data_IF_045771459200
#
_entry.id   IF_045771459200
#
_cell.length_a   1.000
_cell.length_b   1.000
_cell.length_c   1.000
_cell.angle_alpha   90.00
_cell.angle_beta   90.00
_cell.angle_gamma   90.00
#
_symmetry.space_group_name_H-M   'P 1'
#
loop_
_entity.id
_entity.type
_entity.pdbx_description
1 polymer ?
#
# COMPACT_ATOMS: atom_id res chain seq x y z
N UNK A 1 4.51 5.07 -14.12
CA UNK A 1 5.33 3.03 -14.58
C UNK A 1 6.42 3.58 -14.87
N UNK A 2 7.78 3.97 -15.69
CA UNK A 2 9.03 4.04 -15.47
C UNK A 2 9.28 4.64 -14.34
N UNK A 3 8.95 5.31 -13.46
CA UNK A 3 9.61 5.42 -12.51
C UNK A 3 9.75 4.66 -11.54
N UNK A 4 8.40 3.06 -11.32
CA UNK A 4 8.72 2.05 -10.39
C UNK A 4 9.97 1.11 -10.88
N UNK A 5 9.92 1.08 -12.32
CA UNK A 5 11.06 0.26 -13.19
C UNK A 5 12.22 0.83 -12.59
N UNK A 6 12.46 1.83 -12.39
CA UNK A 6 13.80 2.68 -12.29
C UNK A 6 13.89 2.67 -10.86
N UNK A 7 13.38 2.80 -9.65
CA UNK A 7 13.42 2.63 -8.63
C UNK A 7 13.17 0.82 -8.16
N UNK A 8 13.76 -0.01 -8.83
CA UNK A 8 13.86 -1.38 -8.83
C UNK A 8 12.35 -1.84 -7.90
N UNK A 9 11.31 -1.97 -8.54
CA UNK A 9 9.79 -2.36 -8.24
C UNK A 9 10.18 -4.02 -8.24
N UNK A 10 10.26 -4.63 -9.49
CA UNK A 10 10.27 -6.14 -10.08
C UNK A 10 11.27 -6.79 -8.97
N UNK A 11 12.41 -6.14 -8.58
CA UNK A 11 13.08 -6.48 -7.79
C UNK A 11 13.17 -6.15 -5.82
N UNK A 12 12.47 -5.99 -5.33
CA UNK A 12 11.20 -5.87 -4.55
C UNK A 12 11.72 -7.34 -3.64
N UNK A 13 12.60 -7.21 -2.80
CA UNK A 13 12.47 -8.68 -1.77
C UNK A 13 11.14 -8.64 -1.01
N UNK A 14 10.48 -9.80 -1.05
CA UNK A 14 9.75 -10.31 0.60
C UNK A 14 10.04 -9.74 2.01
N UNK A 15 9.32 -9.43 2.63
CA UNK A 15 9.79 -8.89 4.31
C UNK A 15 10.07 -10.40 4.59
N UNK A 16 10.01 -11.79 4.36
CA UNK A 16 10.55 -12.84 4.18
C UNK A 16 12.22 -12.83 4.58
N UNK A 17 12.81 -12.13 3.48
CA UNK A 17 14.21 -11.98 2.87
C UNK A 17 14.92 -11.24 3.63
N UNK A 18 13.81 -10.06 4.28
CA UNK A 18 15.17 -8.80 4.65
C UNK A 18 14.89 -9.09 6.69
N UNK A 19 16.33 -8.89 7.12
CA UNK A 19 16.39 -9.17 8.50
C UNK A 19 15.92 -8.07 9.13
N UNK A 20 15.09 -8.02 10.14
CA UNK A 20 14.61 -7.18 11.19
C UNK A 20 13.30 -6.59 10.48
N UNK A 21 12.67 -6.85 9.22
CA UNK A 21 11.81 -6.79 8.94
C UNK A 21 10.61 -7.22 9.77
N UNK A 22 9.34 -6.20 9.91
CA UNK A 22 8.27 -6.47 11.46
C UNK A 22 7.25 -7.42 10.42
N UNK A 23 6.45 -8.47 11.05
CA UNK A 23 5.45 -9.28 10.35
C UNK A 23 4.30 -9.88 11.66
N UNK A 24 3.49 -9.87 11.11
CA UNK A 24 2.03 -10.22 11.66
C UNK A 24 1.35 -10.94 11.36
N UNK A 25 0.24 -11.72 11.82
CA UNK A 25 -1.11 -12.11 11.60
C UNK A 25 -2.27 -12.09 11.33
N UNK A 26 -2.53 -10.38 12.03
CA UNK A 26 -3.41 -9.58 12.30
C UNK A 26 -3.01 -7.94 11.60
N UNK A 27 -3.94 -7.48 11.15
CA UNK A 27 -3.91 -6.29 10.77
C UNK A 27 -3.60 -6.15 9.33
N UNK A 28 -2.95 -4.75 8.66
CA UNK A 28 -3.06 -4.93 6.78
C UNK A 28 -1.50 -5.50 6.52
N UNK A 29 -2.17 -6.09 5.64
CA UNK A 29 -0.46 -6.50 4.58
C UNK A 29 -0.99 -5.86 3.21
N UNK A 30 0.64 -5.31 2.73
CA UNK A 30 0.74 -4.84 1.43
C UNK A 30 1.21 -5.96 0.65
N UNK A 31 0.58 -5.89 -0.30
CA UNK A 31 1.42 -7.09 -1.69
C UNK A 31 1.14 -6.61 -3.09
N UNK A 32 2.71 -6.53 -3.01
CA UNK A 32 3.15 -5.97 -4.49
C UNK A 32 3.40 -7.28 -5.39
N UNK A 33 2.80 -7.38 -6.56
CA UNK A 33 2.89 -8.30 -7.52
C UNK A 33 4.03 -7.87 -8.33
N UNK A 34 4.71 -8.33 -9.25
CA UNK A 34 5.23 -7.76 -10.75
C UNK A 34 5.29 -9.17 -11.45
N UNK A 35 5.53 -8.89 -12.94
CA UNK A 35 5.71 -10.36 -13.62
C UNK A 35 6.77 -9.98 -14.34
N UNK A 36 7.83 -11.18 -14.10
CA UNK A 36 8.83 -11.02 -15.41
C UNK A 36 9.22 -11.79 -15.68
N UNK A 37 10.40 -12.45 -16.87
CA UNK A 37 10.38 -13.29 -17.53
C UNK A 37 11.04 -14.51 -17.04
N UNK A 38 10.82 -14.55 -15.58
CA UNK A 38 11.19 -15.94 -14.54
C UNK A 38 9.99 -16.00 -14.08
N UNK A 39 8.64 -15.48 -14.15
CA UNK A 39 7.05 -15.78 -13.83
C UNK A 39 6.40 -14.69 -12.81
N UNK A 40 5.64 -15.30 -12.33
CA UNK A 40 5.22 -13.88 -11.03
C UNK A 40 6.52 -13.97 -9.76
N UNK A 41 6.57 -12.53 -9.27
CA UNK A 41 7.12 -11.94 -8.36
C UNK A 41 6.43 -11.16 -7.22
N UNK A 42 6.18 -11.72 -6.04
CA UNK A 42 5.67 -11.04 -4.67
C UNK A 42 6.07 -10.70 -3.66
N UNK A 43 6.20 -10.15 -3.18
CA UNK A 43 6.77 -9.19 -2.06
C UNK A 43 5.52 -8.69 -0.90
N UNK A 44 5.38 -9.13 0.18
CA UNK A 44 4.66 -8.26 1.30
C UNK A 44 4.97 -8.21 1.92
N UNK A 45 4.24 -6.66 2.38
CA UNK A 45 5.08 -6.19 3.76
C UNK A 45 3.89 -5.95 4.88
N UNK A 46 3.98 -6.24 6.05
CA UNK A 46 2.87 -6.11 7.26
C UNK A 46 3.04 -5.00 7.85
N UNK A 47 1.81 -3.83 8.27
CA UNK A 47 1.76 -2.60 8.35
C UNK A 47 2.69 -1.63 7.45
N UNK A 48 2.89 -1.42 6.71
CA UNK A 48 3.72 -0.89 5.78
C UNK A 48 4.10 0.43 6.04
N UNK A 49 3.56 0.96 6.31
CA UNK A 49 3.09 2.39 6.40
C UNK A 49 3.07 2.79 8.01
N UNK A 50 3.39 2.29 8.82
CA UNK A 50 3.42 2.05 10.17
C UNK A 50 5.08 2.48 10.74
N UNK A 51 5.59 3.00 11.39
CA UNK A 51 6.72 2.82 12.21
C UNK A 51 6.49 2.31 13.83
N UNK A 52 5.71 2.46 14.43
CA UNK A 52 4.93 2.06 15.59
C UNK A 52 5.89 0.73 15.84
N UNK A 53 5.69 -0.52 15.25
CA UNK A 53 6.28 -1.66 15.70
C UNK A 53 7.92 -1.69 15.48
N UNK A 54 8.44 -1.09 14.85
CA UNK A 54 9.82 -0.45 14.61
C UNK A 54 10.59 0.16 15.83
N UNK A 55 9.81 1.19 15.89
CA UNK A 55 9.82 1.90 17.45
C UNK A 55 9.77 1.33 18.46
N UNK A 56 8.38 -0.07 19.07
CA UNK A 56 8.47 -0.58 20.30
C UNK A 56 9.79 -1.52 20.48
N UNK A 57 10.13 -1.91 19.14
CA UNK A 57 11.70 -3.18 18.65
C UNK A 57 12.64 -1.82 19.40
N UNK A 58 13.09 -1.29 18.89
CA UNK A 58 14.15 0.18 18.62
C UNK A 58 14.96 -0.50 17.28
N UNK A 59 13.80 -0.92 16.79
CA UNK A 59 14.89 -1.44 15.63
C UNK A 59 14.89 -0.45 14.21
N UNK A 60 15.64 -0.57 13.60
CA UNK A 60 15.67 0.87 12.15
C UNK A 60 14.76 0.24 11.37
N UNK A 61 14.24 0.91 10.86
CA UNK A 61 12.97 0.62 9.20
C UNK A 61 13.97 -0.09 8.13
N UNK A 62 13.80 -0.97 7.57
CA UNK A 62 14.75 -1.92 6.57
C UNK A 62 14.60 -1.05 5.09
N UNK A 63 15.99 -0.80 5.00
CA UNK A 63 15.48 0.23 3.26
C UNK A 63 14.54 -0.40 2.33
N UNK A 64 14.66 -2.00 2.12
CA UNK A 64 13.19 -2.07 1.32
C UNK A 64 12.50 -2.18 1.44
N UNK A 65 12.05 -1.73 3.22
CA UNK A 65 10.53 -1.25 3.43
C UNK A 65 10.46 -0.19 3.09
N UNK A 66 11.40 1.13 3.24
CA UNK A 66 11.33 2.21 2.95
C UNK A 66 11.30 2.52 1.30
N UNK A 67 11.96 1.60 0.56
CA UNK A 67 11.03 1.43 -0.87
C UNK A 67 9.98 1.39 -1.12
N UNK A 68 9.22 0.15 -0.43
CA UNK A 68 8.31 -0.58 -0.96
C UNK A 68 7.30 0.76 -0.26
N UNK A 69 7.51 1.63 0.52
CA UNK A 69 6.53 3.23 0.91
C UNK A 69 6.81 3.96 0.24
N UNK A 70 7.89 4.13 -0.40
CA UNK A 70 7.98 5.12 -1.93
C UNK A 70 7.05 4.85 -3.07
N UNK A 71 7.09 3.31 -3.23
CA UNK A 71 6.12 2.65 -3.97
C UNK A 71 4.42 3.62 -3.55
N UNK A 72 4.22 3.36 -2.60
CA UNK A 72 2.90 3.23 -2.29
C UNK A 72 2.32 5.15 -2.44
N UNK A 73 3.19 5.61 -1.86
CA UNK A 73 3.40 7.10 -1.64
C UNK A 73 3.77 7.60 -3.36
N UNK A 74 3.78 7.19 -4.15
CA UNK A 74 4.19 7.34 -5.34
C UNK A 74 2.65 7.14 -5.65
N UNK A 75 1.84 5.72 -6.15
CA UNK A 75 0.64 5.29 -6.23
C UNK A 75 -0.25 6.32 -5.55
N UNK A 76 -0.52 6.58 -4.42
CA UNK A 76 -1.26 7.58 -3.76
C UNK A 76 -1.55 8.96 -4.33
N UNK A 77 -0.16 9.52 -4.74
CA UNK A 77 0.00 10.57 -5.70
C UNK A 77 -0.55 10.69 -7.16
N UNK A 78 -0.64 9.47 -7.74
CA UNK A 78 -1.45 9.23 -8.77
C UNK A 78 -2.59 9.38 -9.06
N UNK A 79 -3.53 8.15 -7.68
CA UNK A 79 -4.51 8.32 -7.21
C UNK A 79 -4.80 8.66 -6.10
N UNK A 80 -5.43 10.02 -6.33
CA UNK A 80 -6.12 10.53 -5.13
C UNK A 80 -7.14 9.95 -4.93
N UNK A 81 -7.37 9.06 -3.98
CA UNK A 81 -8.61 8.90 -3.43
C UNK A 81 -9.35 9.08 -2.49
N UNK A 82 -9.10 10.16 -2.24
CA UNK A 82 -10.54 11.42 -1.74
C UNK A 82 -11.01 11.77 -2.98
N UNK A 83 -9.74 12.21 -3.85
CA UNK A 83 -10.76 12.85 -5.03
C UNK A 83 -11.74 11.77 -6.16
N UNK A 84 -10.97 10.47 -6.07
CA UNK A 84 -11.92 9.54 -7.37
C UNK A 84 -12.98 8.97 -6.11
N UNK A 85 -12.80 9.18 -4.97
CA UNK A 85 -13.98 8.76 -3.82
C UNK A 85 -15.10 10.27 -4.08
N UNK A 86 -14.96 11.45 -4.07
CA UNK A 86 -15.60 12.47 -4.77
C UNK A 86 -16.15 12.37 -6.29
N UNK A 87 -15.26 11.77 -7.03
CA UNK A 87 -15.95 11.93 -8.19
C UNK A 87 -16.77 10.49 -8.66
N UNK A 88 -16.53 9.54 -7.89
CA UNK A 88 -17.49 8.72 -7.38
C UNK A 88 -18.87 8.93 -7.23
N UNK A 89 -18.94 9.59 -6.25
CA UNK A 89 -20.55 10.29 -5.38
C UNK A 89 -21.14 10.83 -6.04
N UNK A 90 -20.30 12.05 -6.92
CA UNK A 90 -20.49 13.03 -7.98
C UNK A 90 -21.98 12.21 -8.74
N UNK A 91 -21.20 10.98 -9.29
CA UNK A 91 -21.68 10.60 -10.33
C UNK A 91 -23.18 9.78 -9.85
N UNK A 92 -23.36 9.66 -8.45
CA UNK A 92 -24.55 8.79 -7.62
C UNK A 92 -25.78 9.90 -7.57
N UNK A 93 -26.72 9.26 -7.68
CA UNK A 93 -28.26 10.30 -8.23
C UNK A 93 -28.51 10.77 -6.70
N UNK A 94 -28.88 11.95 -6.73
CA UNK A 94 -29.11 12.72 -5.35
C UNK A 94 -30.00 11.45 -4.54
N UNK A 95 -29.67 10.89 -3.25
CA UNK A 95 -30.39 9.49 -2.18
C UNK A 95 -29.47 9.78 -1.13
N UNK A 96 -29.08 8.62 -0.49
CA UNK A 96 -29.16 7.76 0.76
C UNK A 96 -28.17 6.72 0.73
N UNK A 97 -27.00 6.59 0.56
CA UNK A 97 -26.05 5.26 0.62
C UNK A 97 -25.17 4.70 1.72
N UNK A 98 -25.31 3.41 1.92
CA UNK A 98 -25.07 2.78 3.14
C UNK A 98 -23.74 1.81 2.55
N UNK A 99 -22.16 2.30 3.27
CA UNK A 99 -21.38 1.17 3.17
C UNK A 99 -20.42 1.33 4.54
N UNK A 100 -20.13 -0.01 5.02
CA UNK A 100 -20.07 -0.63 6.35
C UNK A 100 -20.59 0.15 7.09
N UNK A 101 -21.73 0.28 7.71
CA UNK A 101 -22.30 1.58 8.45
C UNK A 101 -22.00 2.74 8.14
N UNK A 102 -21.47 3.11 7.13
CA UNK A 102 -21.53 4.08 7.31
C UNK A 102 -22.43 5.07 6.47
N UNK A 103 -23.49 5.71 6.54
CA UNK A 103 -24.68 6.47 6.01
C UNK A 103 -23.81 7.53 5.42
N UNK A 104 -24.37 7.54 3.51
CA UNK A 104 -23.98 9.22 2.85
C UNK A 104 -24.82 9.57 2.72
N UNK A 105 -25.49 10.93 2.57
CA UNK A 105 -26.31 11.58 2.16
C UNK A 105 -25.44 12.69 0.90
N UNK A 106 -26.19 11.88 -0.76
CA UNK A 106 -26.14 13.68 -1.37
C UNK A 106 -26.98 14.12 -2.15
N UNK A 107 -26.73 15.52 -1.65
CA UNK A 107 -27.62 16.47 -1.70
C UNK A 107 -27.42 17.07 -3.47
#
# INVERSE_FOLDING_TARGET
MEEFRDKGFERLKDCDAIEDCIRGLDGTTTTFESIDAGGPKTASFWELESDYYYDQKALEVPDEVLKARSFISAINKEFDLSEQFQNFLNRLPRGRYAYNHLIMKKG
#
